data_IF_822613084693
#
_entry.id   IF_822613084693
#
_cell.length_a   1.000
_cell.length_b   1.000
_cell.length_c   1.000
_cell.angle_alpha   90.00
_cell.angle_beta   90.00
_cell.angle_gamma   90.00
#
_symmetry.space_group_name_H-M   'P 1'
#
loop_
_entity.id
_entity.type
_entity.pdbx_description
1 polymer ?
#
# COMPACT_ATOMS: atom_id res chain seq x y z
N UNK A 1 -9.21 15.31 20.13
CA UNK A 1 -9.27 14.91 18.16
C UNK A 1 -9.86 13.15 18.50
N UNK A 2 -10.90 12.83 18.34
CA UNK A 2 -11.03 11.62 18.37
C UNK A 2 -10.32 11.19 17.36
N UNK A 3 -9.26 10.20 18.13
CA UNK A 3 -8.21 9.19 17.31
C UNK A 3 -9.22 7.77 16.34
N UNK A 4 -9.79 8.05 15.49
CA UNK A 4 -10.14 7.51 14.79
C UNK A 4 -9.11 6.33 14.33
N UNK A 5 -9.86 4.56 14.22
CA UNK A 5 -9.00 3.93 14.23
C UNK A 5 -8.68 3.62 12.34
N UNK A 6 -7.16 3.08 12.22
CA UNK A 6 -7.17 3.73 10.96
C UNK A 6 -7.45 2.51 9.91
N UNK A 7 -7.98 2.76 8.57
CA UNK A 7 -8.54 1.97 7.66
C UNK A 7 -7.71 0.86 7.82
N UNK A 8 -8.30 -0.29 6.65
CA UNK A 8 -7.38 -1.17 6.44
C UNK A 8 -6.24 -0.87 5.09
N UNK A 9 -6.91 0.66 4.37
CA UNK A 9 -5.19 0.79 3.26
C UNK A 9 -4.63 2.04 3.80
N UNK A 10 -4.75 2.73 4.94
CA UNK A 10 -4.05 3.29 5.98
C UNK A 10 -3.04 2.80 6.58
N UNK A 11 -3.56 1.74 6.92
CA UNK A 11 -2.53 0.55 7.53
C UNK A 11 -1.42 -0.17 6.80
N UNK A 12 -1.84 -0.58 5.21
CA UNK A 12 -1.21 -1.11 4.41
C UNK A 12 0.01 0.25 4.55
N UNK A 13 -0.88 1.56 3.87
CA UNK A 13 0.70 2.50 3.92
C UNK A 13 1.73 2.86 5.11
N UNK A 14 1.25 2.29 6.45
CA UNK A 14 2.12 2.42 7.37
C UNK A 14 3.02 1.25 7.42
N UNK A 15 2.86 -0.04 6.19
CA UNK A 15 4.19 -0.88 6.33
C UNK A 15 5.28 -0.44 5.40
N UNK A 16 4.70 0.58 4.67
CA UNK A 16 5.75 1.49 3.55
C UNK A 16 6.26 2.16 4.43
N UNK A 17 7.94 2.30 4.14
CA UNK A 17 8.77 3.70 4.45
C UNK A 17 8.72 5.03 2.91
N UNK A 18 8.90 5.76 3.80
CA UNK A 18 9.23 6.81 3.03
C UNK A 18 10.44 6.65 1.67
N UNK A 19 10.25 6.88 0.45
CA UNK A 19 11.16 6.58 -0.27
C UNK A 19 11.25 4.99 -0.60
N UNK A 20 10.62 4.20 -0.28
CA UNK A 20 10.51 2.60 -0.45
C UNK A 20 9.55 2.28 -2.05
N UNK A 21 10.18 1.54 -3.00
CA UNK A 21 9.73 1.23 -3.62
C UNK A 21 8.92 -0.59 -3.72
N UNK A 22 7.67 -0.03 -3.91
CA UNK A 22 6.89 -1.91 -3.42
C UNK A 22 6.23 -1.80 -4.38
N UNK A 23 5.69 -3.24 -4.57
CA UNK A 23 3.80 -3.53 -5.54
C UNK A 23 2.77 -3.87 -4.04
N UNK A 24 1.77 -3.97 -5.07
CA UNK A 24 0.89 -4.83 -4.52
C UNK A 24 0.62 -5.63 -3.12
N UNK A 25 1.59 -6.61 -3.63
CA UNK A 25 1.72 -7.72 -3.73
C UNK A 25 2.55 -7.75 -2.42
N UNK A 26 3.64 -7.21 -2.48
CA UNK A 26 4.50 -6.96 -1.01
C UNK A 26 3.66 -6.68 -0.07
N UNK A 27 3.05 -5.51 -0.04
CA UNK A 27 2.10 -4.82 0.55
C UNK A 27 1.21 -6.09 1.56
N UNK A 28 0.39 -6.40 0.87
CA UNK A 28 -0.65 -7.16 1.06
C UNK A 28 0.04 -8.42 2.05
N UNK A 29 1.57 -9.18 1.47
CA UNK A 29 2.23 -10.09 2.38
C UNK A 29 2.59 -9.56 3.50
N UNK A 30 3.04 -8.08 3.66
CA UNK A 30 3.41 -7.45 5.02
C UNK A 30 2.55 -7.32 5.74
N UNK A 31 0.96 -7.42 5.59
CA UNK A 31 -0.21 -7.25 6.21
C UNK A 31 -0.67 -8.64 6.93
N UNK A 32 -0.41 -9.44 6.08
CA UNK A 32 -0.36 -10.54 6.38
C UNK A 32 0.55 -11.23 7.70
N UNK A 33 2.42 -10.82 7.60
CA UNK A 33 2.67 -10.68 8.61
C UNK A 33 2.33 -10.14 9.62
N UNK A 34 2.14 -8.61 9.76
CA UNK A 34 2.11 -7.84 10.87
C UNK A 34 0.24 -8.72 11.45
N UNK A 35 -0.21 -9.79 10.69
CA UNK A 35 -0.88 -10.41 11.71
C UNK A 35 -2.45 -9.59 11.19
N UNK A 36 -2.73 -9.03 9.99
CA UNK A 36 -3.96 -8.54 10.25
C UNK A 36 -4.77 -9.34 9.86
N UNK A 37 -6.23 -9.03 10.72
CA UNK A 37 -7.47 -9.75 10.46
C UNK A 37 -8.01 -9.92 9.16
N UNK A 38 -7.85 -8.29 8.94
CA UNK A 38 -8.51 -7.73 7.39
C UNK A 38 -7.80 -7.53 6.35
N UNK A 39 -7.67 -8.42 5.24
CA UNK A 39 -5.94 -7.88 4.22
C UNK A 39 -6.96 -7.85 2.82
N UNK A 40 -6.66 -6.24 2.31
CA UNK A 40 -7.10 -5.93 0.80
C UNK A 40 -6.74 -6.43 -0.08
N UNK A 41 -7.63 -6.69 -1.18
CA UNK A 41 -7.35 -7.22 -2.21
C UNK A 41 -6.16 -6.49 -3.30
N UNK A 42 -5.10 -7.34 -4.14
CA UNK A 42 -3.85 -6.19 -4.43
C UNK A 42 -4.75 -5.65 -5.35
N UNK A 43 -5.81 -5.67 -6.05
CA UNK A 43 -6.51 -4.93 -7.20
C UNK A 43 -7.51 -3.28 -6.13
N UNK A 44 -7.66 -3.60 -5.26
CA UNK A 44 -8.14 -2.89 -4.45
C UNK A 44 -6.81 -1.57 -3.99
N UNK A 45 -5.84 -2.37 -3.24
CA UNK A 45 -5.11 -1.64 -2.71
C UNK A 45 -4.23 -1.02 -4.17
N UNK A 46 -3.94 -1.52 -5.24
CA UNK A 46 -3.37 -0.90 -6.12
C UNK A 46 -4.16 0.54 -6.54
N UNK A 47 -5.45 -0.02 -7.23
CA UNK A 47 -6.79 1.16 -6.87
C UNK A 47 -6.19 2.43 -6.23
N UNK A 48 -6.28 2.51 -4.78
CA UNK A 48 -6.10 3.61 -3.75
C UNK A 48 -4.65 4.00 -3.95
N UNK A 49 -3.66 3.56 -4.30
CA UNK A 49 -2.49 3.86 -4.17
C UNK A 49 -1.82 4.71 -5.75
N UNK A 50 -2.64 4.60 -6.47
CA UNK A 50 -3.23 5.19 -7.86
C UNK A 50 -3.38 6.60 -7.22
N UNK A 51 -4.19 6.76 -6.39
CA UNK A 51 -5.16 7.93 -6.25
C UNK A 51 -4.30 8.74 -5.25
N UNK A 52 -3.52 8.02 -4.66
CA UNK A 52 -3.09 8.84 -3.47
C UNK A 52 -1.64 9.78 -3.70
N UNK A 53 -1.71 10.74 -3.14
CA UNK A 53 -0.79 11.75 -3.59
C UNK A 53 0.13 11.30 -2.61
N UNK A 54 1.07 9.74 -1.58
CA UNK A 54 2.05 9.99 -1.51
C UNK A 54 2.57 8.83 -2.23
N UNK A 55 2.15 8.43 -3.25
CA UNK A 55 2.83 7.11 -4.07
C UNK A 55 2.79 7.94 -5.18
N UNK A 56 3.68 7.06 -5.91
CA UNK A 56 3.87 7.46 -7.59
C UNK A 56 4.36 6.36 -8.24
N UNK A 57 3.73 6.00 -9.21
CA UNK A 57 3.65 4.75 -10.08
C UNK A 57 5.18 4.92 -11.18
N UNK A 58 5.84 4.22 -10.82
CA UNK A 58 7.54 4.25 -11.40
C UNK A 58 7.83 3.02 -12.51
N UNK A 59 6.98 1.77 -12.69
CA UNK A 59 7.02 0.82 -13.52
C UNK A 59 5.35 0.33 -13.48
N UNK A 60 5.44 0.03 -14.96
CA UNK A 60 4.05 -0.69 -15.53
C UNK A 60 4.37 -1.49 -16.64
N UNK A 61 5.40 -2.23 -16.95
CA UNK A 61 5.69 -2.58 -17.76
C UNK A 61 5.14 -4.28 -17.78
N UNK A 62 5.12 -5.11 -18.40
CA UNK A 62 4.43 -6.38 -18.17
C UNK A 62 4.76 -7.23 -16.96
N UNK A 63 3.80 -6.89 -16.08
CA UNK A 63 4.33 -7.32 -14.44
C UNK A 63 3.82 -6.38 -13.87
N UNK A 64 3.65 -6.52 -12.20
CA UNK A 64 3.18 -6.02 -11.21
C UNK A 64 3.68 -4.46 -11.52
N UNK A 65 2.71 -3.60 -10.73
CA UNK A 65 2.35 -2.34 -11.05
C UNK A 65 3.46 -1.81 -9.86
N UNK A 66 4.86 -0.99 -9.89
CA UNK A 66 5.46 -0.09 -8.99
C UNK A 66 5.79 0.69 -8.60
N UNK A 67 5.01 0.92 -7.15
CA UNK A 67 4.85 2.06 -6.77
C UNK A 67 6.14 2.89 -5.33
N UNK A 68 6.40 4.07 -5.72
CA UNK A 68 7.22 4.49 -4.52
C UNK A 68 6.49 5.39 -4.09
N UNK A 69 6.77 5.28 -2.27
CA UNK A 69 6.16 6.38 -1.18
C UNK A 69 7.12 7.50 -1.67
N UNK A 70 6.65 8.34 -1.77
CA UNK A 70 7.08 9.99 -1.50
C UNK A 70 6.80 10.88 -0.15
N UNK A 71 5.48 10.29 0.41
CA UNK A 71 5.70 11.15 1.58
C UNK A 71 4.72 10.33 2.59
#
# INVERSE_FOLDING_TARGET
>A
MKRTKPTNYEAAKRTVTVGEEITAENMVERLIDARRREVPTKRSLSAKMKKDKDFIVIETKRGPTVFKRIA
#
